data_IF_016309289590
#
_entry.id   IF_016309289590
#
_cell.length_a   1.000
_cell.length_b   1.000
_cell.length_c   1.000
_cell.angle_alpha   90.00
_cell.angle_beta   90.00
_cell.angle_gamma   90.00
#
_symmetry.space_group_name_H-M   'P 1'
#
loop_
_entity.id
_entity.type
_entity.pdbx_description
1 polymer ?
#
# COMPACT_ATOMS: atom_id res chain seq x y z
N UNK A 1 57.79 12.79 14.13
CA UNK A 1 57.05 12.63 15.45
C UNK A 1 56.17 11.72 15.58
N UNK A 2 56.49 10.44 16.44
CA UNK A 2 55.48 9.46 16.38
C UNK A 2 54.68 9.43 17.39
N UNK A 3 53.68 8.55 17.19
CA UNK A 3 53.14 7.63 18.61
C UNK A 3 51.96 9.15 19.10
N UNK A 4 50.15 8.31 18.93
CA UNK A 4 50.13 7.45 19.87
C UNK A 4 49.06 6.96 18.98
N UNK A 5 49.34 5.41 18.96
CA UNK A 5 48.65 4.58 18.94
C UNK A 5 47.91 4.76 20.27
N UNK A 6 46.84 3.88 20.06
CA UNK A 6 45.80 2.82 20.69
C UNK A 6 44.51 3.15 21.14
N UNK A 7 43.46 1.92 20.75
CA UNK A 7 42.62 1.23 21.72
C UNK A 7 40.72 2.51 21.62
N UNK A 8 40.35 1.98 20.75
CA UNK A 8 38.45 1.36 21.25
C UNK A 8 38.23 0.20 19.81
N UNK A 9 38.88 -0.92 19.47
CA UNK A 9 37.79 -1.98 18.73
C UNK A 9 37.06 -2.21 20.05
N UNK A 10 35.87 -2.02 20.47
CA UNK A 10 34.90 -2.72 21.43
C UNK A 10 32.97 -2.59 20.41
N UNK A 11 33.27 -3.83 19.61
CA UNK A 11 31.47 -4.42 19.66
C UNK A 11 30.44 -3.08 19.59
N UNK A 12 30.37 -3.36 18.10
CA UNK A 12 28.83 -3.24 17.98
C UNK A 12 28.36 -4.41 17.38
N UNK A 13 28.20 -5.35 17.98
CA UNK A 13 27.82 -6.72 17.99
C UNK A 13 26.55 -6.47 17.37
N UNK A 14 26.64 -6.89 16.10
CA UNK A 14 25.29 -7.34 15.08
C UNK A 14 24.16 -7.50 16.49
N UNK A 15 23.39 -6.64 15.83
CA UNK A 15 21.95 -6.60 16.88
C UNK A 15 21.38 -7.63 15.46
N UNK A 16 21.02 -8.36 15.25
CA UNK A 16 20.94 -9.88 15.14
C UNK A 16 19.60 -9.65 16.00
N UNK A 17 18.45 -8.51 15.69
CA UNK A 17 17.05 -8.98 15.97
C UNK A 17 16.51 -10.41 16.13
N UNK A 18 16.14 -10.77 16.69
CA UNK A 18 15.23 -11.95 16.43
C UNK A 18 15.06 -12.44 15.15
N UNK A 19 15.79 -13.06 14.21
CA UNK A 19 15.30 -13.34 12.74
C UNK A 19 13.75 -14.21 13.12
N UNK A 20 12.99 -13.43 12.91
CA UNK A 20 11.25 -13.78 13.68
C UNK A 20 11.21 -15.11 12.76
N UNK A 21 11.11 -15.91 14.16
CA UNK A 21 10.75 -17.22 13.24
C UNK A 21 9.40 -16.73 13.23
N UNK A 22 9.41 -16.49 11.58
CA UNK A 22 7.79 -16.50 11.16
C UNK A 22 6.99 -18.14 11.51
N UNK A 23 6.20 -17.54 12.81
CA UNK A 23 5.58 -18.58 12.89
C UNK A 23 4.65 -19.23 12.41
N UNK A 24 4.99 -21.03 12.11
CA UNK A 24 4.15 -21.83 11.35
C UNK A 24 2.88 -21.09 10.35
N UNK A 25 1.83 -21.13 11.26
CA UNK A 25 0.46 -20.40 11.45
C UNK A 25 0.39 -19.65 10.44
N UNK A 26 1.34 -18.16 10.74
CA UNK A 26 1.49 -16.83 10.11
C UNK A 26 2.10 -16.95 8.82
N UNK A 27 3.43 -18.14 8.08
CA UNK A 27 3.83 -18.34 6.95
C UNK A 27 2.60 -19.26 6.28
N UNK A 28 1.86 -20.02 6.83
CA UNK A 28 0.38 -20.69 6.38
C UNK A 28 -0.15 -19.53 6.44
N UNK A 29 -0.99 -18.17 6.67
CA UNK A 29 -1.71 -17.30 6.58
C UNK A 29 -1.26 -16.29 5.44
N UNK A 30 -0.01 -16.26 5.63
CA UNK A 30 0.31 -15.20 4.12
C UNK A 30 0.54 -16.41 2.68
N UNK A 31 0.41 -17.20 2.76
CA UNK A 31 0.36 -18.42 1.68
C UNK A 31 -1.05 -18.51 1.60
N UNK A 32 -1.76 -18.44 2.48
CA UNK A 32 -3.20 -18.77 2.07
C UNK A 32 -4.14 -16.71 1.66
N UNK A 33 -3.53 -15.77 2.15
CA UNK A 33 -3.94 -14.79 1.62
C UNK A 33 -2.61 -14.04 0.88
N UNK A 34 -1.93 -14.80 -0.32
CA UNK A 34 -1.31 -14.36 -1.08
C UNK A 34 0.07 -13.11 -0.68
N UNK A 35 -0.21 -13.18 0.27
CA UNK A 35 0.77 -12.09 0.64
C UNK A 35 2.31 -12.62 1.10
N UNK A 36 3.29 -11.78 0.98
CA UNK A 36 4.21 -11.85 1.77
C UNK A 36 5.12 -11.33 2.75
N UNK A 37 5.57 -10.88 3.32
CA UNK A 37 5.94 -10.29 4.60
C UNK A 37 6.39 -9.16 4.02
N UNK A 38 6.52 -8.68 2.97
CA UNK A 38 7.11 -7.06 3.07
C UNK A 38 5.89 -6.50 2.51
N UNK A 39 4.73 -6.97 1.88
CA UNK A 39 3.49 -6.47 1.21
C UNK A 39 2.41 -6.61 2.44
N UNK A 40 2.75 -7.40 3.87
CA UNK A 40 1.79 -7.10 4.72
C UNK A 40 2.23 -5.97 5.64
N UNK A 41 4.03 -5.80 6.03
CA UNK A 41 4.54 -4.95 5.99
C UNK A 41 4.02 -3.48 5.78
N UNK A 42 4.14 -3.46 4.40
CA UNK A 42 3.85 -2.00 4.11
C UNK A 42 2.26 -1.77 4.12
N UNK A 43 1.18 -2.71 4.46
CA UNK A 43 -0.10 -2.80 4.19
C UNK A 43 -0.79 -2.86 2.67
N UNK A 44 0.00 -3.18 1.31
CA UNK A 44 -0.24 -3.84 0.50
C UNK A 44 -0.95 -4.48 0.29
N UNK A 45 -0.79 -5.32 1.19
CA UNK A 45 -1.81 -6.71 1.22
C UNK A 45 -2.08 -7.23 2.45
N UNK A 46 -3.34 -7.94 2.73
CA UNK A 46 -3.96 -7.48 4.18
C UNK A 46 -3.49 -9.53 4.70
N UNK A 47 -3.02 -9.98 5.25
CA UNK A 47 -3.30 -11.29 5.68
C UNK A 47 -4.61 -12.24 6.35
N UNK A 48 -5.30 -11.08 6.61
CA UNK A 48 -6.48 -11.76 7.49
C UNK A 48 -8.07 -11.55 5.37
N UNK A 49 -7.53 -11.09 4.49
CA UNK A 49 -8.20 -11.40 3.67
C UNK A 49 -7.60 -12.70 2.38
N UNK A 50 -8.66 -12.95 1.69
CA UNK A 50 -8.89 -14.11 0.88
C UNK A 50 -7.53 -13.54 -0.37
N UNK A 51 -7.12 -14.37 -0.60
CA UNK A 51 -6.16 -13.94 -1.90
C UNK A 51 -6.58 -13.62 -2.86
N UNK A 52 -8.25 -14.02 -3.14
CA UNK A 52 -8.67 -13.03 -4.56
C UNK A 52 -9.23 -11.68 -3.73
N UNK A 53 -9.58 -11.47 -2.75
CA UNK A 53 -9.81 -10.13 -2.38
C UNK A 53 -8.20 -8.73 -2.73
N UNK A 54 -7.28 -9.88 -2.27
CA UNK A 54 -5.73 -8.89 -1.74
C UNK A 54 -5.56 -8.53 -3.68
N UNK A 55 -5.74 -9.90 -4.33
CA UNK A 55 -5.52 -9.25 -5.84
C UNK A 55 -6.53 -8.26 -6.65
N UNK A 56 -7.96 -8.36 -5.81
CA UNK A 56 -8.94 -7.59 -6.05
C UNK A 56 -8.65 -5.57 -5.71
N UNK A 57 -7.84 -5.75 -4.43
CA UNK A 57 -7.27 -4.67 -4.13
C UNK A 57 -6.38 -4.22 -4.65
N UNK A 58 -5.09 -5.31 -4.77
CA UNK A 58 -3.98 -4.99 -5.62
C UNK A 58 -4.85 -4.09 -7.12
N UNK A 59 -5.42 -5.20 -7.77
CA UNK A 59 -6.18 -4.42 -9.24
C UNK A 59 -6.44 -3.02 -9.06
N UNK A 60 -7.45 -2.41 -8.41
CA UNK A 60 -7.89 -1.62 -7.83
C UNK A 60 -6.96 -0.42 -7.74
N UNK A 61 -5.82 -0.60 -6.88
CA UNK A 61 -4.87 0.17 -6.42
C UNK A 61 -3.85 0.53 -7.52
N UNK A 62 -3.33 -0.38 -8.56
CA UNK A 62 -2.83 0.07 -9.78
C UNK A 62 -3.70 0.85 -10.90
N UNK A 63 -5.51 0.19 -10.67
CA UNK A 63 -5.89 1.51 -11.57
C UNK A 63 -5.80 2.99 -10.96
N UNK A 64 -6.06 2.91 -9.83
CA UNK A 64 -5.99 4.53 -9.35
C UNK A 64 -4.83 5.12 -9.14
N UNK A 65 -3.64 4.41 -9.30
CA UNK A 65 -2.17 4.73 -9.51
C UNK A 65 -1.87 5.40 -11.31
N UNK A 66 -2.38 4.52 -11.64
CA UNK A 66 -2.03 4.81 -13.45
C UNK A 66 -3.35 5.43 -14.14
N UNK A 67 -4.51 5.17 -13.45
CA UNK A 67 -5.61 6.09 -14.29
C UNK A 67 -6.37 7.01 -13.53
N UNK A 68 -6.19 7.27 -12.34
CA UNK A 68 -6.62 8.36 -11.54
C UNK A 68 -5.47 9.53 -10.56
N UNK A 69 -4.67 9.17 -9.89
CA UNK A 69 -3.83 9.98 -9.60
C UNK A 69 -3.18 11.08 -10.47
N UNK A 70 -2.56 12.21 -10.61
CA UNK A 70 -2.10 12.86 -11.36
C UNK A 70 -2.70 13.61 -12.75
N UNK A 71 -4.51 13.01 -12.74
CA UNK A 71 -5.19 12.82 -13.77
C UNK A 71 -5.76 14.51 -13.79
N UNK A 72 -6.01 15.40 -14.75
CA UNK A 72 -7.39 16.03 -14.39
C UNK A 72 -8.82 15.63 -14.02
N UNK A 73 -9.77 16.45 -13.29
CA UNK A 73 -10.73 15.95 -12.35
C UNK A 73 -11.79 14.87 -13.50
N UNK A 74 -12.15 15.44 -14.79
CA UNK A 74 -12.67 15.19 -16.36
C UNK A 74 -12.23 13.96 -16.26
N UNK A 75 -10.88 13.71 -16.93
CA UNK A 75 -10.56 12.33 -17.31
C UNK A 75 -10.17 11.56 -15.64
N UNK A 76 -10.29 11.83 -14.53
CA UNK A 76 -10.25 11.06 -13.62
C UNK A 76 -11.48 10.64 -13.37
N UNK A 77 -12.80 11.39 -13.32
CA UNK A 77 -14.25 10.78 -13.02
C UNK A 77 -14.54 10.39 -14.09
N UNK A 78 -14.13 10.07 -15.93
CA UNK A 78 -14.02 9.22 -17.02
C UNK A 78 -13.90 8.16 -16.35
N UNK A 79 -12.96 7.55 -15.95
CA UNK A 79 -11.83 6.40 -15.45
C UNK A 79 -12.43 5.88 -14.66
N UNK A 80 -13.08 6.35 -13.58
CA UNK A 80 -14.01 5.82 -12.10
C UNK A 80 -14.62 5.43 -12.27
N UNK A 81 -15.70 6.24 -13.50
CA UNK A 81 -17.59 6.14 -13.61
C UNK A 81 -16.84 4.41 -14.87
N UNK A 82 -16.00 4.75 -15.79
CA UNK A 82 -15.27 3.25 -16.98
C UNK A 82 -15.33 2.25 -16.00
N UNK A 83 -14.43 2.48 -14.63
CA UNK A 83 -14.16 1.41 -13.85
C UNK A 83 -15.45 0.63 -12.67
N UNK A 84 -16.91 1.69 -13.11
CA UNK A 84 -18.01 0.96 -12.50
C UNK A 84 -17.76 1.38 -11.22
N UNK A 85 -17.12 2.42 -10.68
CA UNK A 85 -17.54 3.33 -9.73
C UNK A 85 -18.64 4.59 -9.69
N UNK A 86 -19.46 5.01 -8.73
CA UNK A 86 -20.43 5.64 -8.92
C UNK A 86 -19.94 7.02 -7.81
N UNK A 87 -20.23 8.18 -8.39
CA UNK A 87 -19.91 9.25 -7.23
C UNK A 87 -21.34 9.76 -6.92
N UNK A 88 -21.39 9.46 -5.30
CA UNK A 88 -22.22 9.77 -4.48
C UNK A 88 -22.48 10.49 -3.72
N UNK A 89 -21.37 11.04 -3.51
CA UNK A 89 -20.94 12.64 -2.69
C UNK A 89 -19.91 13.21 -3.58
N UNK A 90 -19.69 14.39 -3.24
CA UNK A 90 -18.29 15.12 -3.64
C UNK A 90 -16.91 14.48 -3.25
N UNK A 91 -16.02 13.95 -4.18
CA UNK A 91 -15.10 13.45 -4.44
C UNK A 91 -15.13 11.73 -3.92
N UNK A 92 -16.40 11.58 -3.46
CA UNK A 92 -16.65 9.77 -2.86
C UNK A 92 -17.00 9.60 -3.71
N UNK A 93 -16.32 8.15 -4.19
CA UNK A 93 -16.95 7.23 -4.81
C UNK A 93 -16.92 5.95 -4.57
N UNK A 94 -18.10 4.85 -4.94
CA UNK A 94 -18.51 4.00 -3.96
C UNK A 94 -18.85 2.95 -5.56
N UNK A 95 -18.11 1.46 -4.89
CA UNK A 95 -18.46 0.38 -5.69
C UNK A 95 -18.50 -0.78 -5.04
N UNK A 96 -20.01 -1.59 -4.73
CA UNK A 96 -20.28 -2.05 -3.99
C UNK A 96 -19.43 -1.56 -2.11
N UNK A 97 -18.81 -2.54 -1.74
CA UNK A 97 -18.12 -2.46 -0.57
C UNK A 97 -16.90 -1.12 -0.59
N UNK A 98 -16.43 -1.10 -1.80
CA UNK A 98 -15.07 -0.40 -2.00
C UNK A 98 -15.44 1.14 -2.18
N UNK A 99 -14.91 2.03 -1.18
CA UNK A 99 -15.02 3.28 -1.45
C UNK A 99 -13.87 4.08 -1.71
N UNK A 100 -13.47 4.81 -2.30
CA UNK A 100 -12.57 5.89 -2.96
C UNK A 100 -12.89 6.98 -2.37
N UNK A 101 -12.21 8.13 -1.93
CA UNK A 101 -12.04 9.18 -1.76
C UNK A 101 -11.00 10.10 -2.37
N UNK A 102 -11.55 10.89 -3.03
CA UNK A 102 -10.56 12.11 -4.60
C UNK A 102 -9.96 13.28 -3.09
N UNK A 103 -8.50 13.82 -3.33
CA UNK A 103 -8.26 14.83 -3.58
C UNK A 103 -7.84 16.22 -4.74
N UNK A 104 -8.31 17.49 -5.00
CA UNK A 104 -8.37 17.88 -5.94
C UNK A 104 -7.00 19.48 -5.58
N UNK A 105 -6.41 19.41 -6.54
CA UNK A 105 -5.73 20.69 -6.11
C UNK A 105 -6.57 21.90 -6.96
N UNK A 106 -5.98 23.02 -6.61
CA UNK A 106 -6.60 23.97 -7.07
C UNK A 106 -6.29 24.40 -9.25
N UNK A 107 -5.56 23.45 -9.06
CA UNK A 107 -5.44 22.99 -11.26
C UNK A 107 -6.09 22.25 -11.55
N UNK A 108 -7.38 22.12 -11.08
CA UNK A 108 -8.19 20.70 -11.17
C UNK A 108 -7.53 19.16 -11.41
N UNK A 109 -6.30 19.21 -10.70
CA UNK A 109 -5.52 17.54 -10.82
C UNK A 109 -5.60 16.65 -9.43
N UNK A 110 -6.14 15.79 -9.77
CA UNK A 110 -6.19 15.02 -8.47
C UNK A 110 -5.17 14.40 -8.01
N UNK A 111 -4.51 14.92 -6.48
CA UNK A 111 -3.57 14.81 -5.78
C UNK A 111 -3.46 13.61 -5.35
N UNK A 112 -4.64 12.90 -4.98
CA UNK A 112 -4.55 11.60 -4.22
C UNK A 112 -6.10 10.72 -4.56
N UNK A 113 -6.18 9.31 -4.33
CA UNK A 113 -7.20 8.26 -4.36
C UNK A 113 -6.86 7.99 -3.43
N UNK A 114 -8.04 7.50 -2.61
CA UNK A 114 -7.40 7.04 -1.58
C UNK A 114 -8.94 5.91 -0.77
N UNK A 115 -8.70 4.92 -0.71
CA UNK A 115 -9.22 3.89 -0.61
C UNK A 115 -10.16 3.52 0.74
N UNK A 116 -11.07 4.06 1.53
CA UNK A 116 -11.19 3.93 2.60
C UNK A 116 -11.83 2.52 2.90
N UNK A 117 -11.03 1.94 4.14
CA UNK A 117 -12.05 0.27 4.49
C UNK A 117 -13.05 0.95 5.71
#
# INVERSE_FOLDING_TARGET
MVKKLLIAVVLSSLVSGPAMAINASFREQLIRSGCNQQTEMDGSCDVHKTKAENQKSAELNNFLRDSVRGQKVDAAYSALEGYGFKNTQPLTWIKGKQKVILKIDNADVVTSATVAH
#
